data_IF_632291807895
#
_entry.id   IF_632291807895
#
_cell.length_a   1.000
_cell.length_b   1.000
_cell.length_c   1.000
_cell.angle_alpha   90.00
_cell.angle_beta   90.00
_cell.angle_gamma   90.00
#
_symmetry.space_group_name_H-M   'P 1'
#
loop_
_entity.id
_entity.type
_entity.pdbx_description
1 polymer ?
#
# COMPACT_ATOMS: atom_id res chain seq x y z
N UNK A 1 -24.31 3.91 4.94
CA UNK A 1 -24.09 3.18 3.71
C UNK A 1 -23.37 4.31 3.05
N UNK A 2 -22.27 3.92 2.21
CA UNK A 2 -21.99 5.25 1.46
C UNK A 2 -21.76 4.82 -0.14
N UNK A 3 -21.91 5.67 -1.00
CA UNK A 3 -21.38 5.38 -2.58
C UNK A 3 -20.97 4.79 -3.04
N UNK A 4 -21.08 4.03 -4.17
CA UNK A 4 -20.66 2.02 -4.27
C UNK A 4 -20.42 2.55 -5.92
N UNK A 5 -20.30 3.30 -6.57
CA UNK A 5 -19.78 3.56 -8.33
C UNK A 5 -18.48 3.01 -8.93
N UNK A 6 -18.15 3.42 -8.40
CA UNK A 6 -16.51 2.79 -8.89
C UNK A 6 -16.39 1.25 -9.29
N UNK A 7 -16.85 0.57 -8.32
CA UNK A 7 -16.93 -0.97 -8.29
C UNK A 7 -18.13 -1.62 -8.37
N UNK A 8 -18.81 -1.07 -8.72
CA UNK A 8 -21.09 -1.43 -8.48
C UNK A 8 -21.31 -2.68 -8.22
N UNK A 9 -20.12 -3.63 -8.82
CA UNK A 9 -20.68 -5.75 -8.52
C UNK A 9 -19.98 -5.92 -7.50
N UNK A 10 -18.76 -5.14 -6.42
CA UNK A 10 -18.53 -5.15 -5.56
C UNK A 10 -19.26 -4.74 -4.44
N UNK A 11 -19.34 -5.48 -3.26
CA UNK A 11 -19.32 -5.17 -1.50
C UNK A 11 -18.66 -4.99 -0.75
N UNK A 12 -18.77 -4.11 0.23
CA UNK A 12 -17.96 -4.15 1.55
C UNK A 12 -17.04 -3.15 1.48
N UNK A 13 -16.77 -2.54 0.23
CA UNK A 13 -16.24 -1.41 0.10
C UNK A 13 -17.16 -0.23 -0.58
N UNK A 14 -16.77 0.87 -0.17
CA UNK A 14 -17.01 2.23 -0.62
C UNK A 14 -16.23 3.21 -1.49
N UNK A 15 -16.82 3.91 -2.41
CA UNK A 15 -16.03 4.94 -3.10
C UNK A 15 -15.22 5.74 -2.58
N UNK A 16 -15.59 6.13 -1.08
CA UNK A 16 -14.74 7.00 0.12
C UNK A 16 -13.73 6.38 0.31
N UNK A 17 -13.74 5.12 1.15
CA UNK A 17 -12.79 4.27 1.12
C UNK A 17 -11.53 3.69 -0.13
N UNK A 18 -12.11 2.99 -0.75
CA UNK A 18 -11.53 2.98 -2.03
C UNK A 18 -10.51 4.75 -2.98
N UNK A 19 -11.35 6.22 -2.66
CA UNK A 19 -10.59 7.27 -3.18
C UNK A 19 -9.43 7.62 -1.97
N UNK A 20 -10.16 7.31 -0.69
CA UNK A 20 -8.71 7.15 0.41
C UNK A 20 -7.54 6.50 0.20
N UNK A 21 -7.58 5.34 -0.01
CA UNK A 21 -6.67 4.48 -0.29
C UNK A 21 -5.69 5.10 -1.59
N UNK A 22 -6.51 5.36 -2.65
CA UNK A 22 -5.46 5.64 -4.01
C UNK A 22 -5.10 6.86 -3.88
N UNK A 23 -5.68 7.77 -3.21
CA UNK A 23 -5.64 8.99 -3.03
C UNK A 23 -3.98 9.29 -2.26
N UNK A 24 -3.79 8.61 -1.14
CA UNK A 24 -2.79 8.36 -0.22
C UNK A 24 -1.70 8.23 -1.36
N UNK A 25 -1.83 7.04 -1.63
CA UNK A 25 -0.84 6.21 -2.53
C UNK A 25 -0.37 6.97 -3.45
N UNK A 26 -0.84 7.72 -4.46
CA UNK A 26 -0.41 8.85 -5.27
C UNK A 26 0.09 10.15 -4.79
N UNK A 27 -0.23 10.30 -3.80
CA UNK A 27 -0.06 11.51 -2.67
C UNK A 27 1.68 11.26 -2.24
N UNK A 28 1.62 9.98 -1.51
CA UNK A 28 2.73 9.91 -1.17
C UNK A 28 4.29 9.55 -2.50
N UNK A 29 3.47 8.68 -3.45
CA UNK A 29 4.33 8.14 -4.59
C UNK A 29 4.57 10.00 -5.44
N UNK A 30 4.00 10.59 -5.45
CA UNK A 30 4.09 12.66 -5.88
C UNK A 30 5.43 13.16 -4.98
N UNK A 31 5.05 12.61 -3.64
CA UNK A 31 5.64 13.23 -2.70
C UNK A 31 7.28 12.59 -2.52
N UNK A 32 7.62 11.45 -2.81
CA UNK A 32 8.66 10.82 -2.68
C UNK A 32 9.52 11.28 -4.48
N UNK A 33 8.89 11.25 -5.85
CA UNK A 33 9.40 11.27 -6.67
C UNK A 33 9.81 13.21 -6.82
N UNK A 34 9.12 13.94 -5.75
CA UNK A 34 9.38 15.09 -5.61
C UNK A 34 10.68 15.77 -4.82
N UNK A 35 10.94 14.75 -4.35
CA UNK A 35 11.93 14.20 -3.39
C UNK A 35 12.18 14.88 -2.07
N UNK A 36 10.69 14.93 -1.76
CA UNK A 36 10.04 15.60 -0.09
C UNK A 36 10.04 14.77 0.33
N UNK A 37 9.94 13.35 0.79
CA UNK A 37 9.32 12.55 1.33
C UNK A 37 10.76 11.92 2.63
N UNK A 38 10.23 12.29 4.00
CA UNK A 38 11.03 12.15 4.77
C UNK A 38 11.80 10.46 5.30
N UNK A 39 13.28 10.86 4.84
CA UNK A 39 14.01 9.38 5.03
C UNK A 39 14.20 9.13 6.37
N UNK A 40 14.68 8.31 7.35
CA UNK A 40 15.36 8.29 8.66
C UNK A 40 16.37 9.23 8.45
N UNK A 41 17.31 9.71 7.11
CA UNK A 41 18.73 9.96 7.22
C UNK A 41 18.62 11.24 6.10
N UNK A 42 17.10 11.68 6.12
CA UNK A 42 17.09 12.99 5.22
C UNK A 42 15.83 12.65 4.57
N UNK A 43 16.32 13.42 3.53
CA UNK A 43 14.69 13.16 2.32
C UNK A 43 15.51 11.82 1.03
N UNK A 44 14.13 11.50 0.55
CA UNK A 44 14.40 10.89 -0.64
C UNK A 44 14.70 11.25 -1.96
N UNK A 45 15.86 11.35 -2.86
CA UNK A 45 16.17 11.62 -4.25
C UNK A 45 14.54 12.36 -5.02
N UNK A 46 15.19 12.90 -5.51
CA UNK A 46 14.42 13.39 -7.05
C UNK A 46 13.92 11.75 -7.80
N UNK A 47 13.16 11.80 -8.32
CA UNK A 47 12.99 10.78 -9.01
C UNK A 47 11.61 11.26 -10.43
N UNK A 48 12.13 11.12 -11.60
CA UNK A 48 11.68 11.43 -12.84
C UNK A 48 10.37 10.49 -13.46
N UNK A 49 10.56 9.40 -13.07
CA UNK A 49 9.62 8.72 -14.03
C UNK A 49 8.70 7.73 -13.04
N UNK A 50 7.94 8.28 -11.81
CA UNK A 50 6.96 7.76 -10.75
C UNK A 50 5.82 7.39 -11.56
N UNK A 51 5.06 6.51 -11.55
CA UNK A 51 3.80 5.87 -12.24
C UNK A 51 2.75 6.61 -11.63
N UNK A 52 1.28 6.79 -12.36
CA UNK A 52 0.17 7.20 -11.35
C UNK A 52 -0.58 6.06 -10.84
N UNK A 53 -1.21 5.44 -10.34
CA UNK A 53 -1.49 4.46 -9.51
C UNK A 53 -3.26 5.03 -10.75
N UNK A 54 -4.06 3.91 -10.64
CA UNK A 54 -5.35 3.61 -11.07
C UNK A 54 -5.97 2.69 -9.99
N UNK A 55 -7.29 2.98 -9.96
CA UNK A 55 -8.05 1.80 -8.99
C UNK A 55 -8.38 0.35 -9.68
N UNK A 56 -8.12 -0.83 -9.80
CA UNK A 56 -8.74 -1.82 -10.31
C UNK A 56 -9.49 -2.61 -9.62
N UNK A 57 -10.91 -2.77 -9.53
CA UNK A 57 -11.83 -3.77 -8.95
C UNK A 57 -11.34 -4.83 -8.99
N UNK A 58 -11.02 -5.62 -9.94
CA UNK A 58 -10.14 -7.05 -10.03
C UNK A 58 -9.61 -7.21 -8.73
N UNK A 59 -8.36 -6.46 -8.71
CA UNK A 59 -7.55 -6.61 -7.46
C UNK A 59 -8.39 -6.14 -6.41
N UNK A 60 -8.98 -5.20 -6.56
CA UNK A 60 -10.08 -5.36 -4.89
C UNK A 60 -11.07 -6.37 -4.69
N UNK A 61 -11.55 -7.17 -6.07
CA UNK A 61 -11.95 -8.34 -5.46
C UNK A 61 -11.62 -9.73 -4.78
N UNK A 62 -9.71 -9.94 -5.33
CA UNK A 62 -8.73 -10.50 -4.75
C UNK A 62 -8.56 -10.02 -3.46
N UNK A 63 -8.26 -8.95 -3.33
CA UNK A 63 -7.96 -8.72 -1.97
C UNK A 63 -9.47 -8.99 -1.27
N UNK A 64 -10.31 -8.30 -1.14
CA UNK A 64 -11.51 -8.78 -0.42
C UNK A 64 -11.93 -9.95 -0.33
N UNK A 65 -11.23 -11.20 -1.36
CA UNK A 65 -11.90 -12.40 -1.09
C UNK A 65 -10.73 -13.26 0.10
N UNK A 66 -9.57 -12.19 -0.28
CA UNK A 66 -8.64 -12.97 0.84
C UNK A 66 -9.11 -12.37 2.64
N UNK A 67 -9.03 -11.19 2.38
CA UNK A 67 -9.65 -10.23 4.28
C UNK A 67 -10.77 -10.96 4.62
N UNK A 68 -11.51 -11.32 3.59
CA UNK A 68 -12.50 -12.76 4.58
C UNK A 68 -12.36 -14.02 5.30
N UNK A 69 -11.50 -14.26 5.14
CA UNK A 69 -10.86 -15.43 5.51
C UNK A 69 -10.20 -14.78 6.90
N UNK A 70 -9.91 -13.67 7.49
CA UNK A 70 -9.78 -13.31 8.27
C UNK A 70 -8.69 -14.00 8.90
N UNK A 71 -7.69 -14.05 8.26
CA UNK A 71 -6.24 -14.36 8.48
C UNK A 71 -5.46 -13.66 8.32
N UNK A 72 -4.18 -13.25 9.33
CA UNK A 72 -3.10 -12.44 9.50
C UNK A 72 -2.17 -12.97 8.91
N UNK A 73 -1.91 -13.53 7.19
CA UNK A 73 -1.09 -13.62 6.80
C UNK A 73 -0.97 -13.57 4.99
N UNK A 74 0.49 -13.90 4.56
CA UNK A 74 0.07 -13.24 3.23
C UNK A 74 -0.84 -14.37 2.80
N UNK A 75 -1.01 -13.82 1.87
CA UNK A 75 -1.66 -15.35 0.68
C UNK A 75 -0.78 -15.53 -0.08
N UNK A 76 -1.28 -16.82 -0.68
CA UNK A 76 -0.67 -17.41 -2.06
C UNK A 76 -0.12 -16.76 -2.73
N UNK A 77 0.84 -16.58 -3.90
CA UNK A 77 1.20 -15.85 -4.70
C UNK A 77 0.31 -15.83 -5.73
N UNK A 78 0.07 -17.13 -6.01
CA UNK A 78 -0.81 -18.21 -6.91
C UNK A 78 -2.12 -17.52 -7.26
N UNK A 79 -2.77 -17.29 -5.74
CA UNK A 79 -4.26 -16.70 -5.38
C UNK A 79 -4.05 -15.11 -5.96
N UNK A 80 -3.24 -14.64 -6.37
CA UNK A 80 -3.53 -13.28 -6.36
C UNK A 80 -2.89 -12.57 -7.58
N UNK A 81 -2.98 -13.49 -8.60
CA UNK A 81 -2.42 -13.55 -10.24
C UNK A 81 -3.78 -12.81 -11.05
N UNK A 82 -3.16 -11.41 -11.55
CA UNK A 82 -4.13 -10.80 -12.65
C UNK A 82 -3.61 -10.67 -14.14
N UNK A 83 -4.25 -11.06 -15.24
CA UNK A 83 -3.85 -11.28 -16.47
C UNK A 83 -2.35 -11.46 -16.53
N UNK A 84 -2.20 -13.13 -16.05
CA UNK A 84 -0.76 -13.73 -15.99
C UNK A 84 0.50 -13.13 -14.96
N UNK A 85 -0.23 -11.74 -14.47
CA UNK A 85 0.77 -11.22 -13.64
C UNK A 85 0.08 -11.61 -12.04
N UNK A 86 1.42 -11.64 -11.42
CA UNK A 86 1.44 -11.37 -10.01
C UNK A 86 1.09 -10.59 -9.27
N UNK A 87 0.06 -10.26 -8.74
CA UNK A 87 0.21 -8.55 -8.08
C UNK A 87 0.77 -8.80 -6.16
N UNK A 88 1.63 -7.25 -6.07
CA UNK A 88 2.08 -7.14 -4.64
C UNK A 88 0.96 -7.07 -3.44
N UNK A 89 1.43 -7.65 -2.40
CA UNK A 89 0.06 -7.19 -1.62
C UNK A 89 1.06 -6.57 -0.20
N UNK A 90 -0.32 -5.60 0.87
CA UNK A 90 0.59 -4.91 1.91
C UNK A 90 -0.48 -5.70 2.71
N UNK A 91 -0.44 -5.91 4.06
CA UNK A 91 -1.59 -6.39 5.37
C UNK A 91 -1.42 -5.02 6.12
N UNK A 92 -2.58 -4.70 6.68
CA UNK A 92 -2.67 -4.16 8.13
C UNK A 92 -3.91 -4.45 8.85
N UNK A 93 -3.88 -4.75 10.03
CA UNK A 93 -5.08 -4.81 11.11
C UNK A 93 -5.39 -3.99 12.25
N UNK A 94 -6.59 -3.68 12.79
CA UNK A 94 -6.86 -3.23 14.13
C UNK A 94 -7.55 -3.91 14.90
N UNK A 95 -7.34 -3.79 16.52
CA UNK A 95 -7.62 -4.53 17.22
C UNK A 95 -9.54 -3.60 17.97
N UNK A 96 -9.94 -2.23 16.52
CA UNK A 96 -10.68 -2.38 16.69
C UNK A 96 -11.94 -2.71 16.41
N UNK A 97 -12.95 -3.23 17.26
CA UNK A 97 -13.96 -3.67 16.68
C UNK A 97 -14.84 -2.89 15.31
N UNK A 98 -15.61 -3.26 14.35
CA UNK A 98 -16.52 -3.01 13.14
C UNK A 98 -15.49 -1.17 12.73
N UNK A 99 -13.99 -1.22 12.92
CA UNK A 99 -13.44 -0.01 12.84
C UNK A 99 -14.37 0.64 11.34
N UNK A 100 -14.51 2.03 11.57
CA UNK A 100 -14.46 2.56 9.89
C UNK A 100 -13.38 2.35 8.73
N UNK A 101 -13.89 1.71 7.80
CA UNK A 101 -13.21 1.16 6.26
C UNK A 101 -12.37 2.13 5.72
N UNK A 102 -12.82 3.93 5.60
CA UNK A 102 -12.43 4.97 5.27
C UNK A 102 -11.12 5.07 5.92
N UNK A 103 -11.10 5.09 7.42
CA UNK A 103 -9.95 5.39 8.87
C UNK A 103 -9.33 4.54 8.53
N UNK A 104 -9.30 3.18 8.18
CA UNK A 104 -8.33 2.15 8.70
C UNK A 104 -7.46 1.80 6.95
N UNK A 105 -8.32 2.18 5.99
CA UNK A 105 -7.47 2.59 4.56
C UNK A 105 -6.09 3.75 5.04
N UNK A 106 -7.00 4.75 5.36
CA UNK A 106 -5.70 5.70 5.40
C UNK A 106 -4.60 5.31 6.83
N UNK A 107 -5.05 4.95 7.81
CA UNK A 107 -4.36 3.80 8.87
C UNK A 107 -3.03 3.59 8.09
N UNK A 108 -3.65 2.69 7.55
CA UNK A 108 -2.91 1.25 7.05
C UNK A 108 -2.04 2.01 5.80
N UNK A 109 -2.15 2.68 4.62
CA UNK A 109 -1.28 3.38 3.78
C UNK A 109 -0.37 3.97 4.39
N UNK A 110 -0.71 5.19 5.81
CA UNK A 110 0.65 5.85 6.63
C UNK A 110 0.93 4.97 7.16
N UNK A 111 0.55 4.19 7.46
CA UNK A 111 1.69 2.63 8.41
C UNK A 111 2.61 2.13 7.75
N UNK A 112 2.10 1.48 6.71
CA UNK A 112 3.16 1.49 5.51
C UNK A 112 4.39 2.35 4.31
N UNK A 113 3.71 3.21 4.27
CA UNK A 113 4.46 4.90 3.90
C UNK A 113 5.73 5.15 5.41
N UNK A 114 5.02 5.08 6.10
CA UNK A 114 6.00 5.44 7.60
C UNK A 114 7.04 4.87 7.90
N UNK A 115 7.04 3.66 7.71
CA UNK A 115 8.47 2.18 7.29
C UNK A 115 9.95 3.62 6.76
N UNK A 116 9.52 4.32 5.63
CA UNK A 116 10.87 5.06 5.23
C UNK A 116 11.20 6.19 6.32
N UNK A 117 10.36 6.75 7.16
CA UNK A 117 10.93 7.65 8.18
C UNK A 117 11.57 6.94 9.36
N UNK A 118 10.83 6.07 9.85
CA UNK A 118 11.67 5.17 10.72
C UNK A 118 12.70 4.07 10.85
N UNK A 119 12.82 3.46 9.25
CA UNK A 119 13.85 2.55 8.68
C UNK A 119 14.49 2.94 7.84
N UNK A 120 14.24 3.43 6.68
CA UNK A 120 15.00 4.32 5.72
C UNK A 120 15.55 3.47 4.88
N UNK A 121 15.44 3.97 3.87
CA UNK A 121 16.26 3.28 2.48
C UNK A 121 17.51 3.75 1.73
N UNK A 122 18.04 4.90 2.45
CA UNK A 122 19.26 6.11 1.48
C UNK A 122 18.66 6.29 0.78
N UNK A 123 19.80 7.41 0.26
CA UNK A 123 19.74 7.86 -1.26
C UNK A 123 19.96 7.41 -2.41
N UNK A 124 20.52 5.95 -2.58
CA UNK A 124 20.52 5.17 -3.52
C UNK A 124 19.22 4.57 -3.62
N UNK A 125 18.37 4.76 -2.70
CA UNK A 125 16.92 4.34 -3.31
C UNK A 125 16.79 2.90 -3.91
N UNK A 126 17.90 1.74 -3.15
CA UNK A 126 17.94 0.54 -3.77
C UNK A 126 17.51 -0.34 -2.46
N UNK A 127 16.43 -1.29 -2.99
CA UNK A 127 15.86 -2.15 -2.34
C UNK A 127 17.27 -2.89 -2.10
N UNK A 128 18.02 -3.46 -1.34
CA UNK A 128 19.02 -4.35 -0.69
C UNK A 128 18.72 -5.42 0.08
N UNK A 129 19.48 -6.82 -0.02
CA UNK A 129 19.26 -7.93 0.96
C UNK A 129 19.72 -7.72 1.91
N UNK A 130 20.77 -6.45 2.11
CA UNK A 130 20.67 -5.98 3.60
C UNK A 130 19.85 -4.97 4.31
N UNK A 131 18.95 -4.36 3.60
CA UNK A 131 18.14 -3.49 3.70
C UNK A 131 16.77 -4.46 4.20
N UNK A 132 16.57 -5.70 3.25
CA UNK A 132 15.69 -6.70 3.20
C UNK A 132 15.84 -7.45 4.82
N UNK A 133 17.02 -7.55 5.41
CA UNK A 133 17.08 -8.61 5.80
C UNK A 133 17.86 -7.62 7.38
N UNK A 134 17.57 -6.52 7.49
CA UNK A 134 17.91 -5.62 8.76
C UNK A 134 17.00 -5.97 10.11
N UNK A 135 17.38 -6.59 11.16
CA UNK A 135 16.83 -7.00 12.24
C UNK A 135 16.34 -5.74 12.88
N UNK A 136 14.88 -6.43 13.10
CA UNK A 136 13.80 -5.33 13.55
C UNK A 136 13.22 -4.32 12.83
N UNK A 137 13.72 -4.63 11.61
CA UNK A 137 13.08 -3.22 11.20
C UNK A 137 12.34 -4.06 9.59
N UNK A 138 11.21 -3.32 9.02
CA UNK A 138 10.45 -3.73 7.88
C UNK A 138 9.96 -2.84 7.01
N UNK A 139 10.60 -2.93 5.77
CA UNK A 139 10.36 -1.91 4.05
C UNK A 139 10.16 -2.44 3.41
N UNK A 140 9.29 -3.56 3.41
CA UNK A 140 8.82 -4.06 2.31
C UNK A 140 7.12 -3.51 2.02
N UNK A 141 6.47 -2.94 2.71
CA UNK A 141 5.42 -2.30 2.72
C UNK A 141 5.51 -1.10 1.98
N UNK A 142 6.53 -0.33 2.48
CA UNK A 142 6.71 0.96 2.04
C UNK A 142 7.14 1.01 0.13
N UNK A 143 8.24 0.11 0.43
CA UNK A 143 8.75 -0.31 -1.06
C UNK A 143 7.96 -1.03 -2.34
N UNK A 144 6.64 -1.76 -1.66
CA UNK A 144 5.66 -1.84 -2.55
C UNK A 144 4.26 -0.37 -3.33
N UNK A 145 4.48 0.28 -2.20
CA UNK A 145 3.59 1.85 -2.40
C UNK A 145 4.12 2.12 -3.66
N UNK A 146 5.86 2.28 -3.80
CA UNK A 146 6.37 3.24 -4.22
C UNK A 146 6.54 2.44 -5.31
N UNK A 147 6.24 0.94 -5.85
CA UNK A 147 7.29 0.18 -7.04
C UNK A 147 6.59 0.81 -8.15
N UNK A 148 7.28 0.97 -9.32
CA UNK A 148 7.52 1.28 -10.66
C UNK A 148 7.34 0.19 -11.44
#
# INVERSE_FOLDING_TARGET
TGANKMCPRLSGMTDKTRKTILNLHNDFRSLVARGKAEDKSGFTPEGASMLKMGYDCKLEEIASKYASKCVYAHSDPATRTLKGKQAGENLFTVSIPDAEKSKTGDWATRSWFSELKEFGVGRANLLTDYLWKRPGTQIGHYTQVLFV
#
